data_IF_588472708536
#
_entry.id   IF_588472708536
#
_cell.length_a   1.000
_cell.length_b   1.000
_cell.length_c   1.000
_cell.angle_alpha   90.00
_cell.angle_beta   90.00
_cell.angle_gamma   90.00
#
_symmetry.space_group_name_H-M   'P 1'
#
loop_
_entity.id
_entity.type
_entity.pdbx_description
1 polymer ?
#
# COMPACT_ATOMS: atom_id res chain seq x y z
N UNK A 1 -19.56 7.00 24.46
CA UNK A 1 -20.50 8.11 25.20
C UNK A 1 -21.47 8.22 24.66
N UNK A 2 -22.74 7.37 24.55
CA UNK A 2 -24.28 7.23 24.39
C UNK A 2 -24.67 8.22 25.14
N UNK A 3 -24.76 9.66 24.37
CA UNK A 3 -25.46 10.94 24.82
C UNK A 3 -26.93 11.07 23.95
N UNK A 4 -27.56 10.12 24.90
CA UNK A 4 -29.68 9.91 24.44
C UNK A 4 -29.90 11.29 24.51
N UNK A 5 -29.45 12.41 24.41
CA UNK A 5 -30.29 13.69 24.70
C UNK A 5 -31.30 14.21 23.40
N UNK A 6 -32.32 13.64 23.54
CA UNK A 6 -33.28 13.96 22.39
C UNK A 6 -33.36 15.11 21.65
N UNK A 7 -32.50 15.19 20.26
CA UNK A 7 -32.65 16.32 19.55
C UNK A 7 -33.95 16.84 18.73
N UNK A 8 -35.35 17.53 19.45
CA UNK A 8 -36.15 17.41 18.75
C UNK A 8 -36.80 18.87 18.40
N UNK A 9 -35.68 19.98 18.30
CA UNK A 9 -35.65 20.81 17.18
C UNK A 9 -34.24 21.54 17.20
N UNK A 10 -33.85 20.45 16.15
CA UNK A 10 -32.56 20.41 15.51
C UNK A 10 -32.71 20.50 14.14
N UNK A 11 -31.39 21.24 13.53
CA UNK A 11 -31.18 21.62 12.01
C UNK A 11 -30.36 20.28 11.59
N UNK A 12 -30.61 19.27 10.47
CA UNK A 12 -29.61 18.30 9.88
C UNK A 12 -28.64 18.94 8.85
N UNK A 13 -27.05 19.00 8.95
CA UNK A 13 -26.24 19.59 8.03
C UNK A 13 -25.71 18.52 7.41
N UNK A 14 -25.35 18.30 5.97
CA UNK A 14 -24.46 16.95 5.75
C UNK A 14 -23.46 17.80 4.64
N UNK A 15 -22.14 17.76 5.08
CA UNK A 15 -20.96 17.54 4.64
C UNK A 15 -20.85 16.89 3.38
N UNK A 16 -20.56 17.29 2.38
CA UNK A 16 -20.01 16.02 1.80
C UNK A 16 -18.57 16.49 0.92
N UNK A 17 -17.86 15.87 0.92
CA UNK A 17 -16.60 16.08 0.29
C UNK A 17 -16.43 15.84 -1.69
N UNK A 18 -15.93 16.39 -1.75
CA UNK A 18 -15.91 16.69 -3.17
C UNK A 18 -14.83 15.09 -4.17
N UNK A 19 -15.02 14.77 -5.65
CA UNK A 19 -14.71 13.64 -5.79
C UNK A 19 -13.18 13.73 -5.94
N UNK A 20 -12.28 13.14 -5.63
CA UNK A 20 -11.16 13.15 -6.02
C UNK A 20 -10.09 13.65 -4.64
N UNK A 21 -10.72 14.62 -3.65
CA UNK A 21 -10.14 14.91 -2.41
C UNK A 21 -9.68 13.91 -1.39
N UNK A 22 -8.93 13.81 -0.68
CA UNK A 22 -8.34 13.29 0.52
C UNK A 22 -9.24 13.41 1.80
N UNK A 23 -10.22 11.89 2.05
CA UNK A 23 -11.15 12.26 3.41
C UNK A 23 -10.40 12.11 4.58
N UNK A 24 -9.09 12.21 5.30
CA UNK A 24 -8.65 12.45 6.30
C UNK A 24 -8.50 13.77 5.93
N UNK A 25 -8.02 14.37 5.35
CA UNK A 25 -7.43 16.05 5.06
C UNK A 25 -8.83 16.68 5.05
N UNK A 26 -9.79 16.28 4.62
CA UNK A 26 -11.20 16.58 4.59
C UNK A 26 -11.71 16.90 6.23
N UNK A 27 -11.75 15.61 6.57
CA UNK A 27 -12.60 15.69 7.99
C UNK A 27 -11.90 16.37 9.23
N UNK A 28 -10.43 16.58 8.84
CA UNK A 28 -9.68 17.86 9.74
C UNK A 28 -9.85 18.81 9.57
N UNK A 29 -10.71 19.31 7.86
CA UNK A 29 -10.93 20.53 8.29
C UNK A 29 -12.23 21.09 8.36
N UNK A 30 -12.79 20.14 8.56
CA UNK A 30 -14.74 19.88 8.74
C UNK A 30 -14.64 19.77 10.04
N UNK A 31 -13.82 19.06 11.32
CA UNK A 31 -13.61 19.23 12.58
C UNK A 31 -13.41 20.38 13.22
N UNK A 32 -12.07 21.04 12.43
CA UNK A 32 -11.46 22.36 12.92
C UNK A 32 -12.91 23.83 12.60
N UNK A 33 -13.80 23.38 11.44
CA UNK A 33 -14.04 24.10 10.98
C UNK A 33 -15.28 24.02 11.69
N UNK A 34 -15.93 23.41 12.37
CA UNK A 34 -16.79 23.07 13.67
C UNK A 34 -16.49 23.42 15.02
N UNK A 35 -15.15 23.14 15.58
CA UNK A 35 -14.43 24.11 16.69
C UNK A 35 -14.48 25.78 16.42
N UNK A 36 -14.38 25.60 15.58
CA UNK A 36 -14.55 27.14 14.84
C UNK A 36 -15.73 28.00 15.04
N UNK A 37 -16.31 27.68 14.49
CA UNK A 37 -17.79 28.30 14.80
C UNK A 37 -18.49 27.54 15.70
N UNK A 38 -17.76 26.67 16.55
CA UNK A 38 -18.54 26.53 17.84
C UNK A 38 -18.32 27.57 19.20
N UNK A 39 -16.73 27.65 19.28
CA UNK A 39 -16.30 28.50 19.58
C UNK A 39 -16.52 30.26 19.75
N UNK A 40 -16.86 30.82 18.43
CA UNK A 40 -16.69 32.08 18.00
C UNK A 40 -17.74 32.47 17.22
N UNK A 41 -18.40 32.26 16.53
CA UNK A 41 -19.59 32.48 15.66
C UNK A 41 -21.04 32.00 15.91
N UNK A 42 -20.98 30.90 16.33
CA UNK A 42 -21.94 30.55 16.99
C UNK A 42 -23.01 31.03 18.11
N UNK A 43 -24.20 31.66 18.12
CA UNK A 43 -25.26 32.27 19.07
C UNK A 43 -25.34 31.13 20.83
N UNK A 44 -24.94 31.80 21.81
CA UNK A 44 -25.34 30.98 23.36
C UNK A 44 -26.91 29.72 22.86
N UNK A 45 -26.47 28.81 23.37
CA UNK A 45 -27.35 27.63 23.32
C UNK A 45 -27.33 27.15 22.27
N UNK A 46 -26.89 27.53 21.16
CA UNK A 46 -26.69 26.70 19.72
C UNK A 46 -24.97 25.99 19.55
N UNK A 47 -25.44 24.54 19.43
CA UNK A 47 -23.68 23.96 18.91
C UNK A 47 -24.12 22.94 17.93
N UNK A 48 -22.75 22.67 16.93
CA UNK A 48 -22.92 21.99 16.34
C UNK A 48 -22.55 20.65 16.57
N UNK A 49 -23.34 19.24 16.72
CA UNK A 49 -22.69 18.12 17.16
C UNK A 49 -22.79 17.43 15.97
N UNK A 50 -21.50 16.74 15.43
CA UNK A 50 -21.50 15.68 14.30
C UNK A 50 -22.02 14.34 15.40
N UNK A 51 -22.66 13.68 14.43
CA UNK A 51 -23.79 12.54 14.66
C UNK A 51 -23.10 11.36 13.95
N UNK A 52 -22.89 11.68 12.75
CA UNK A 52 -22.08 10.42 11.63
C UNK A 52 -20.94 11.17 11.42
N UNK A 53 -19.64 10.50 12.30
CA UNK A 53 -18.19 11.33 11.72
C UNK A 53 -18.04 9.66 11.09
N UNK A 54 -17.39 9.97 10.35
CA UNK A 54 -16.25 8.83 9.41
C UNK A 54 -14.82 8.76 9.68
N UNK A 55 -14.55 9.82 10.62
CA UNK A 55 -12.93 9.90 10.82
C UNK A 55 -12.61 8.73 11.28
N UNK A 56 -13.65 7.76 12.51
CA UNK A 56 -13.24 6.85 13.22
C UNK A 56 -12.79 5.30 12.49
N UNK A 57 -13.66 5.58 11.21
CA UNK A 57 -13.83 4.28 10.74
C UNK A 57 -12.99 4.67 9.38
N UNK A 58 -12.25 5.77 8.93
CA UNK A 58 -11.06 5.83 7.77
C UNK A 58 -9.64 5.30 8.73
N UNK A 59 -9.59 5.60 9.87
CA UNK A 59 -8.48 6.15 10.91
C UNK A 59 -7.95 4.37 11.21
N UNK A 60 -9.61 3.74 11.74
CA UNK A 60 -9.30 2.49 11.86
C UNK A 60 -8.97 1.34 10.33
N UNK A 61 -9.39 2.42 9.49
CA UNK A 61 -9.19 1.37 8.57
C UNK A 61 -7.57 1.63 8.01
N UNK A 62 -7.18 2.45 7.88
CA UNK A 62 -5.71 3.26 7.35
C UNK A 62 -4.69 1.92 8.48
N UNK A 63 -5.23 2.25 9.94
CA UNK A 63 -4.21 1.16 11.19
C UNK A 63 -4.44 -0.15 10.59
N UNK A 64 -5.68 -0.45 10.35
CA UNK A 64 -5.80 -1.99 9.86
C UNK A 64 -4.74 -2.73 8.97
N UNK A 65 -4.86 -1.42 7.55
CA UNK A 65 -4.17 -2.00 6.55
C UNK A 65 -2.76 -2.17 6.88
N UNK A 66 -2.14 -0.76 6.91
CA UNK A 66 -0.86 -0.71 8.20
C UNK A 66 -0.37 -2.04 8.53
N UNK A 67 -1.04 -2.22 9.68
CA UNK A 67 -0.63 -3.55 10.50
C UNK A 67 -0.44 -4.63 10.02
N UNK A 68 -1.45 -5.30 8.95
CA UNK A 68 -1.70 -5.92 8.28
C UNK A 68 -0.51 -6.07 7.26
N UNK A 69 -0.07 -4.80 6.54
CA UNK A 69 0.62 -4.80 5.43
C UNK A 69 2.31 -4.96 6.63
N UNK A 70 2.45 -4.68 7.48
CA UNK A 70 3.66 -4.64 8.34
C UNK A 70 3.95 -5.73 9.05
N UNK A 71 2.78 -6.76 9.42
CA UNK A 71 2.64 -8.54 9.71
C UNK A 71 2.93 -9.25 8.20
N UNK A 72 2.69 -8.99 7.20
CA UNK A 72 2.92 -9.81 6.22
C UNK A 72 4.35 -9.41 5.54
N UNK A 73 4.54 -8.48 5.79
CA UNK A 73 6.30 -8.10 5.82
C UNK A 73 7.23 -9.05 6.17
N UNK A 74 6.96 -9.15 7.81
CA UNK A 74 7.94 -9.81 8.57
C UNK A 74 7.46 -10.94 8.57
N UNK A 75 6.62 -11.52 8.07
CA UNK A 75 6.30 -12.92 7.73
C UNK A 75 7.09 -13.11 6.62
N UNK A 76 6.92 -12.26 5.08
CA UNK A 76 7.88 -12.57 4.23
C UNK A 76 9.47 -12.87 4.37
N UNK A 77 9.96 -11.40 5.73
CA UNK A 77 11.15 -11.63 5.66
C UNK A 77 11.70 -13.19 6.56
N UNK A 78 10.93 -13.47 7.65
CA UNK A 78 11.21 -15.25 8.43
C UNK A 78 11.05 -15.64 7.70
N UNK A 79 10.18 -15.85 6.68
CA UNK A 79 10.30 -17.14 5.25
C UNK A 79 11.80 -16.51 4.78
N UNK A 80 11.61 -15.64 4.31
CA UNK A 80 13.68 -15.81 3.40
C UNK A 80 14.77 -15.89 4.00
N UNK A 81 14.49 -15.65 5.48
CA UNK A 81 15.29 -16.20 6.43
C UNK A 81 15.73 -17.87 6.40
N UNK A 82 14.71 -18.42 6.74
CA UNK A 82 14.73 -19.86 6.70
C UNK A 82 14.72 -20.45 5.03
N UNK A 83 14.56 -20.27 4.29
CA UNK A 83 14.45 -20.69 2.60
C UNK A 83 15.89 -20.13 2.65
N UNK A 84 16.48 -19.15 2.51
CA UNK A 84 17.89 -18.85 1.80
C UNK A 84 18.98 -19.32 2.70
N UNK A 85 18.69 -19.45 3.95
CA UNK A 85 19.90 -19.88 4.76
C UNK A 85 20.85 -18.63 5.57
N UNK A 86 20.57 -17.54 4.72
CA UNK A 86 21.86 -16.37 4.97
C UNK A 86 20.69 -15.23 5.39
N UNK A 87 20.70 -14.68 6.31
CA UNK A 87 19.89 -13.61 7.26
C UNK A 87 20.28 -11.97 6.46
N UNK A 88 21.84 -11.93 6.18
CA UNK A 88 21.72 -11.07 5.53
C UNK A 88 21.31 -11.13 3.68
N UNK A 89 21.41 -12.33 3.04
CA UNK A 89 20.93 -12.49 1.62
C UNK A 89 18.93 -11.83 1.91
N UNK A 90 18.69 -12.59 2.95
CA UNK A 90 16.66 -12.34 2.91
C UNK A 90 16.85 -10.71 3.49
N UNK A 91 17.87 -10.08 4.22
CA UNK A 91 17.58 -8.76 4.80
C UNK A 91 17.74 -8.22 2.76
N UNK A 92 18.79 -8.29 2.34
CA UNK A 92 18.59 -7.78 0.94
C UNK A 92 17.73 -7.78 0.14
N UNK A 93 17.44 -8.95 0.25
CA UNK A 93 15.82 -9.09 -0.54
C UNK A 93 14.28 -8.37 -0.21
N UNK A 94 14.83 -8.48 0.88
CA UNK A 94 13.48 -7.82 2.08
C UNK A 94 13.31 -6.34 2.04
N UNK A 95 14.21 -5.58 1.60
CA UNK A 95 14.63 -4.29 1.12
C UNK A 95 14.00 -3.73 0.10
N UNK A 96 13.94 -4.70 -0.86
CA UNK A 96 12.92 -4.60 -2.08
C UNK A 96 11.11 -3.90 -2.36
N UNK A 97 10.67 -4.69 -0.42
CA UNK A 97 9.82 -5.00 -0.97
C UNK A 97 9.00 -3.19 -0.55
N UNK A 98 10.11 -2.43 0.65
CA UNK A 98 9.11 -0.96 0.88
C UNK A 98 10.17 -0.26 -0.25
N UNK A 99 10.90 -0.67 -1.07
CA UNK A 99 11.45 0.54 -2.25
C UNK A 99 10.45 0.20 -3.60
N UNK A 100 9.64 -0.90 -3.61
CA UNK A 100 8.88 -1.06 -4.74
C UNK A 100 7.86 -0.36 -4.04
N UNK A 101 7.27 -0.14 -3.13
CA UNK A 101 5.88 0.50 -2.71
C UNK A 101 6.40 2.17 -2.58
N UNK A 102 7.18 1.88 -2.18
CA UNK A 102 7.52 3.35 -2.41
C UNK A 102 7.48 4.16 -3.95
N UNK A 103 8.15 3.14 -5.30
CA UNK A 103 8.36 3.64 -6.30
C UNK A 103 6.65 3.75 -6.32
N UNK A 104 5.51 2.56 -6.18
CA UNK A 104 4.22 2.57 -6.49
C UNK A 104 3.65 3.32 -6.27
N UNK A 105 3.77 4.49 -4.91
CA UNK A 105 2.81 4.85 -4.50
C UNK A 105 3.84 6.70 -5.03
N UNK A 106 4.72 6.79 -4.85
CA UNK A 106 5.38 7.63 -6.29
C UNK A 106 4.51 8.23 -7.36
N UNK A 107 4.56 7.04 -8.58
CA UNK A 107 3.94 6.67 -9.21
C UNK A 107 2.60 6.78 -9.42
N UNK A 108 1.72 6.40 -8.08
CA UNK A 108 0.43 6.78 -7.90
C UNK A 108 0.03 8.67 -7.78
N UNK A 109 0.98 8.71 -6.85
CA UNK A 109 0.46 10.03 -6.59
C UNK A 109 0.96 11.19 -7.87
N UNK A 110 2.15 10.65 -8.91
CA UNK A 110 2.80 11.65 -10.18
C UNK A 110 1.51 11.55 -10.88
N UNK A 111 0.61 10.12 -11.01
CA UNK A 111 -0.17 9.81 -12.05
C UNK A 111 -1.56 10.43 -11.79
N UNK A 112 -1.81 10.81 -10.53
CA UNK A 112 -3.16 11.58 -9.89
C UNK A 112 -4.24 10.32 -9.67
N UNK A 113 -3.77 9.02 -9.52
CA UNK A 113 -4.27 7.92 -9.45
C UNK A 113 -4.72 7.50 -7.47
N UNK A 114 -5.83 7.74 -7.39
CA UNK A 114 -6.32 7.92 -5.96
C UNK A 114 -6.20 6.49 -5.28
N UNK A 115 -5.08 6.40 -4.41
CA UNK A 115 -5.19 5.12 -3.51
C UNK A 115 -6.27 4.47 -2.85
N UNK A 116 -6.82 3.06 -3.21
CA UNK A 116 -7.72 2.61 -2.06
C UNK A 116 -7.67 1.41 -1.51
N UNK A 117 -8.45 0.95 -1.00
CA UNK A 117 -8.15 -0.29 -0.02
C UNK A 117 -8.11 -1.39 -0.74
N UNK A 118 -8.64 -1.64 -1.81
CA UNK A 118 -8.52 -3.03 -2.64
C UNK A 118 -7.03 -2.89 -3.24
N UNK A 119 -6.46 -1.14 -3.74
CA UNK A 119 -5.01 -1.46 -4.25
C UNK A 119 -3.99 -1.60 -3.11
N UNK A 120 -4.28 -0.98 -1.97
CA UNK A 120 -3.33 -1.37 -0.66
C UNK A 120 -3.28 -3.31 -0.43
N UNK A 121 -4.35 -3.63 -0.30
CA UNK A 121 -4.69 -5.20 0.15
C UNK A 121 -4.62 -5.92 -1.19
N UNK A 122 -4.32 -5.74 -2.21
CA UNK A 122 -4.02 -6.38 -3.52
C UNK A 122 -2.38 -6.72 -3.43
N UNK A 123 -1.50 -5.91 -2.64
CA UNK A 123 -0.53 -5.57 -3.33
C UNK A 123 0.15 -7.09 -2.00
N UNK A 124 0.81 -8.31 -3.25
CA UNK A 124 1.53 -9.37 -2.71
C UNK A 124 2.38 -9.46 -3.19
N UNK A 125 3.10 -9.74 -1.71
CA UNK A 125 4.95 -9.62 -1.63
C UNK A 125 5.66 -10.58 -2.15
N UNK A 126 4.73 -11.61 -2.41
CA UNK A 126 5.40 -13.10 -3.16
C UNK A 126 6.15 -12.59 -4.34
N UNK A 127 4.89 -11.86 -5.28
CA UNK A 127 5.55 -11.41 -6.17
C UNK A 127 5.84 -10.07 -6.32
N UNK A 128 6.36 -9.58 -5.44
CA UNK A 128 7.36 -8.25 -5.37
C UNK A 128 8.59 -8.99 -5.01
N UNK A 129 8.98 -9.73 -4.12
CA UNK A 129 10.29 -10.62 -3.87
C UNK A 129 10.97 -11.62 -4.60
N UNK A 130 9.53 -12.35 -6.18
CA UNK A 130 10.03 -13.72 -6.27
C UNK A 130 11.48 -12.88 -7.28
N UNK A 131 11.66 -12.26 -8.22
CA UNK A 131 12.73 -11.85 -8.75
C UNK A 131 13.88 -11.83 -7.90
N UNK A 132 13.81 -10.92 -7.04
CA UNK A 132 15.03 -10.87 -6.37
C UNK A 132 15.45 -11.70 -5.40
N UNK A 133 14.55 -12.81 -5.02
CA UNK A 133 14.65 -14.54 -4.55
C UNK A 133 15.84 -15.30 -5.97
N UNK A 134 14.97 -14.57 -6.51
CA UNK A 134 16.36 -15.96 -7.56
C UNK A 134 17.21 -15.76 -7.92
N UNK A 135 17.30 -14.32 -8.18
CA UNK A 135 18.84 -13.55 -8.46
C UNK A 135 19.89 -13.87 -6.90
N UNK A 136 19.07 -13.96 -5.79
CA UNK A 136 19.57 -13.64 -4.35
C UNK A 136 20.55 -15.54 -3.99
N UNK A 137 19.47 -16.53 -5.02
CA UNK A 137 19.39 -17.74 -4.39
C UNK A 137 21.02 -17.89 -5.40
N UNK A 138 20.77 -17.54 -7.13
CA UNK A 138 22.05 -17.77 -7.61
C UNK A 138 23.06 -17.32 -7.29
N UNK A 139 23.29 -16.70 -6.39
CA UNK A 139 24.63 -15.76 -5.88
C UNK A 139 24.72 -16.59 -5.02
N UNK A 140 24.16 -17.20 -3.92
CA UNK A 140 24.34 -17.74 -2.69
C UNK A 140 24.86 -19.68 -3.06
N UNK A 141 23.93 -19.70 -4.47
CA UNK A 141 24.65 -21.40 -4.33
C UNK A 141 25.89 -21.42 -5.42
N UNK A 142 26.17 -20.31 -5.54
CA UNK A 142 27.73 -20.25 -6.20
C UNK A 142 28.55 -20.19 -5.23
N UNK A 143 28.64 -19.42 -4.18
CA UNK A 143 29.29 -19.20 -3.01
C UNK A 143 29.13 -20.52 -2.17
N UNK A 144 28.48 -21.26 -2.30
CA UNK A 144 28.37 -22.49 -1.73
C UNK A 144 29.16 -23.59 -2.56
N UNK A 145 28.72 -23.58 -3.76
CA UNK A 145 29.84 -24.34 -4.66
C UNK A 145 30.83 -24.47 -4.53
N UNK A 146 31.81 -23.19 -4.54
CA UNK A 146 33.07 -22.30 -4.58
C UNK A 146 33.12 -21.83 -3.66
N UNK A 147 33.48 -22.04 -2.28
CA UNK A 147 33.49 -21.17 -1.01
C UNK A 147 35.15 -20.49 -1.31
N UNK A 148 36.24 -21.33 -2.31
CA UNK A 148 37.11 -20.20 -2.65
C UNK A 148 37.50 -19.46 -3.16
N UNK A 149 36.30 -19.44 -4.23
CA UNK A 149 36.33 -18.47 -5.59
C UNK A 149 35.89 -17.11 -4.69
N UNK A 150 36.65 -15.63 -5.03
CA UNK A 150 36.07 -14.62 -4.56
C UNK A 150 35.22 -14.28 -5.79
N UNK A 151 34.30 -14.21 -5.16
CA UNK A 151 32.99 -13.11 -6.10
C UNK A 151 33.24 -11.59 -6.29
N UNK A 152 33.45 -12.09 -7.85
CA UNK A 152 34.37 -10.46 -8.53
C UNK A 152 32.63 -10.05 -8.88
N UNK A 153 32.66 -8.65 -9.01
CA UNK A 153 31.44 -8.20 -9.52
C UNK A 153 31.15 -8.58 -11.06
N UNK A 154 31.95 -8.36 -11.74
CA UNK A 154 31.72 -9.85 -12.95
C UNK A 154 31.01 -10.65 -13.33
N UNK A 155 31.57 -11.68 -12.09
CA UNK A 155 31.59 -13.21 -11.89
C UNK A 155 29.60 -13.29 -11.35
N UNK A 156 29.20 -11.97 -10.70
CA UNK A 156 27.90 -11.60 -9.95
C UNK A 156 26.91 -11.08 -11.01
N UNK A 157 27.72 -10.34 -11.69
CA UNK A 157 26.79 -9.66 -12.59
C UNK A 157 26.50 -10.76 -14.29
N UNK A 158 27.85 -11.29 -14.62
CA UNK A 158 27.37 -12.84 -15.40
C UNK A 158 26.40 -13.54 -15.30
N UNK A 159 26.06 -14.07 -13.57
CA UNK A 159 25.21 -14.73 -13.48
C UNK A 159 23.49 -14.25 -13.00
N UNK A 160 23.52 -13.02 -12.73
CA UNK A 160 22.55 -12.19 -12.88
C UNK A 160 21.46 -11.99 -13.77
N UNK A 161 22.92 -12.04 -14.81
CA UNK A 161 21.75 -11.42 -16.02
C UNK A 161 21.71 -13.05 -16.95
N UNK A 162 22.07 -13.93 -16.54
CA UNK A 162 21.57 -15.42 -16.85
C UNK A 162 20.12 -15.58 -16.45
N UNK A 163 20.05 -15.31 -15.58
CA UNK A 163 18.32 -15.51 -14.74
C UNK A 163 17.69 -14.32 -14.83
N UNK A 164 17.81 -13.00 -15.16
CA UNK A 164 17.11 -11.87 -15.50
C UNK A 164 16.23 -12.24 -16.66
N UNK A 165 16.64 -12.92 -17.29
CA UNK A 165 15.89 -12.64 -18.94
C UNK A 165 14.23 -14.04 -18.17
N UNK A 166 14.61 -14.51 -17.96
CA UNK A 166 13.69 -15.75 -17.51
C UNK A 166 12.75 -14.48 -16.80
N UNK A 167 13.50 -14.06 -15.50
CA UNK A 167 12.49 -13.15 -14.63
C UNK A 167 11.78 -12.20 -14.99
N UNK A 168 12.56 -11.56 -15.95
CA UNK A 168 11.50 -10.40 -17.41
C UNK A 168 10.22 -10.85 -17.85
N UNK A 169 11.09 -11.68 -18.44
CA UNK A 169 9.36 -12.92 -19.58
C UNK A 169 8.51 -13.08 -18.13
N UNK A 170 8.59 -13.51 -17.09
CA UNK A 170 7.67 -13.78 -15.60
C UNK A 170 7.16 -12.61 -15.59
N UNK A 171 7.64 -11.62 -15.60
CA UNK A 171 7.41 -10.34 -14.78
C UNK A 171 6.25 -9.65 -15.90
N UNK A 172 6.38 -9.66 -17.18
CA UNK A 172 5.74 -9.52 -18.02
C UNK A 172 4.43 -10.32 -18.67
N UNK A 173 4.74 -11.65 -18.28
CA UNK A 173 3.28 -12.47 -18.23
C UNK A 173 2.52 -12.12 -16.96
N UNK A 174 2.62 -11.84 -15.87
CA UNK A 174 2.10 -11.38 -14.62
C UNK A 174 1.70 -10.35 -15.31
N UNK A 175 2.04 -8.91 -15.77
CA UNK A 175 1.66 -7.72 -16.06
C UNK A 175 0.58 -8.09 -17.40
N UNK A 176 0.66 -8.84 -18.23
CA UNK A 176 -0.38 -9.24 -19.57
C UNK A 176 -1.37 -10.07 -18.77
N UNK A 177 -1.37 -10.52 -17.48
CA UNK A 177 -2.34 -11.03 -17.00
C UNK A 177 -3.49 -10.04 -15.70
N UNK A 178 -2.67 -8.87 -15.82
CA UNK A 178 -3.26 -7.83 -15.50
C UNK A 178 -4.07 -7.32 -16.39
N UNK A 179 -3.65 -6.84 -17.61
CA UNK A 179 -4.51 -6.02 -18.47
C UNK A 179 -5.90 -6.02 -18.67
N UNK A 180 -6.67 -7.12 -18.55
CA UNK A 180 -8.05 -7.20 -18.86
C UNK A 180 -8.68 -6.14 -18.00
N UNK A 181 -7.97 -5.97 -16.61
CA UNK A 181 -8.85 -4.86 -15.38
C UNK A 181 -9.04 -4.28 -15.78
N UNK A 182 -8.32 -3.25 -17.10
CA UNK A 182 -8.21 -2.13 -17.53
C UNK A 182 -9.69 -1.91 -18.67
N UNK A 183 -10.00 -3.00 -18.86
CA UNK A 183 -11.47 -3.32 -20.02
C UNK A 183 -12.65 -3.03 -19.01
N UNK A 184 -12.75 -3.09 -17.99
CA UNK A 184 -14.22 -3.00 -16.73
C UNK A 184 -14.19 -1.54 -17.50
N UNK A 185 -15.98 -1.40 -16.68
CA UNK A 185 -16.41 0.25 -16.93
C UNK A 185 -17.48 -0.15 -15.64
N UNK A 186 -17.76 1.72 -15.56
CA UNK A 186 -18.50 1.75 -14.87
C UNK A 186 -17.78 1.50 -13.41
N UNK A 187 -18.81 0.99 -12.36
CA UNK A 187 -18.00 0.55 -10.98
C UNK A 187 -16.55 -0.16 -10.82
N UNK A 188 -16.71 -1.54 -11.26
CA UNK A 188 -15.46 -2.08 -11.66
C UNK A 188 -14.08 -1.56 -11.95
N UNK A 189 -14.63 -0.38 -13.30
CA UNK A 189 -13.05 0.15 -13.48
C UNK A 189 -12.52 1.28 -12.31
N UNK A 190 -13.77 1.45 -11.20
CA UNK A 190 -12.87 2.60 -10.00
C UNK A 190 -12.23 2.07 -9.21
N UNK A 191 -12.65 -0.04 -8.76
CA UNK A 191 -12.13 -0.24 -7.82
C UNK A 191 -11.03 -1.08 -8.30
N UNK A 192 -11.32 -1.65 -9.40
CA UNK A 192 -9.78 -2.66 -9.98
C UNK A 192 -8.18 -1.85 -11.02
N UNK A 193 -8.66 -0.59 -11.56
CA UNK A 193 -7.89 0.06 -11.86
C UNK A 193 -6.68 1.17 -11.05
N UNK A 194 -6.91 1.13 -10.03
CA UNK A 194 -6.18 1.65 -9.07
C UNK A 194 -5.22 0.33 -8.84
N UNK A 195 -5.68 -0.95 -8.48
CA UNK A 195 -5.63 -2.01 -8.26
C UNK A 195 -4.28 -2.42 -9.08
N UNK A 196 -4.45 -2.55 -10.47
CA UNK A 196 -3.78 -3.08 -11.79
C UNK A 196 -2.43 -2.07 -11.81
N UNK A 197 -2.54 -1.02 -11.53
CA UNK A 197 -1.70 0.22 -11.44
C UNK A 197 -0.47 0.13 -10.48
N UNK A 198 -1.08 -0.54 -9.31
CA UNK A 198 0.03 -0.45 -8.13
C UNK A 198 0.58 -1.87 -8.42
N UNK A 199 0.24 -2.75 -9.18
CA UNK A 199 0.90 -4.45 -9.34
C UNK A 199 1.49 -3.90 -10.17
#
# INVERSE_FOLDING_TARGET
TDDTRDYSDGVEGIVQMLRGENPSRVLDDVHKAVDELNNETLPEGTRIHPFMDRTDLVNTTLHTVSHTLFEGMVLVVLVLILFLGSWRGALLVALTIPLSLLIAFILMHVTNIPANLLSLGAIDFGILVDGAIVMMETVLKKRERHPDEVLTEDSILRRTTEVARPIFFSTLIIITAYLPLFAFEHIEKKLFTPMAYTV
#
